data_IF_275180445218
#
_entry.id   IF_275180445218
#
_cell.length_a   1.000
_cell.length_b   1.000
_cell.length_c   1.000
_cell.angle_alpha   90.00
_cell.angle_beta   90.00
_cell.angle_gamma   90.00
#
_symmetry.space_group_name_H-M   'P 1'
#
loop_
_entity.id
_entity.type
_entity.pdbx_description
1 polymer ?
#
# COMPACT_ATOMS: atom_id res chain seq x y z
N UNK A 1 3.89 -3.08 13.66
CA UNK A 1 4.37 -3.48 12.24
C UNK A 1 2.03 -3.59 11.66
N UNK A 2 1.89 -2.98 11.22
CA UNK A 2 0.38 -3.51 10.70
C UNK A 2 0.11 -4.56 9.65
N UNK A 3 0.47 -4.77 8.60
CA UNK A 3 0.55 -5.77 7.42
C UNK A 3 2.36 -6.04 7.57
N UNK A 4 2.20 -7.08 6.75
CA UNK A 4 3.82 -8.11 7.06
C UNK A 4 3.54 -9.34 6.41
N UNK A 5 2.74 -9.34 4.92
CA UNK A 5 2.34 -10.45 4.29
C UNK A 5 2.79 -10.55 3.10
N UNK A 6 2.87 -11.85 2.51
CA UNK A 6 2.79 -11.86 0.78
C UNK A 6 1.40 -11.90 0.83
N UNK A 7 1.16 -11.08 -0.82
CA UNK A 7 -0.52 -11.29 -1.21
C UNK A 7 -0.40 -11.33 -2.43
N UNK A 8 -1.26 -11.53 -2.77
CA UNK A 8 -1.69 -11.82 -4.43
C UNK A 8 -2.66 -10.74 -4.70
N UNK A 9 -2.24 -10.09 -5.91
CA UNK A 9 -3.23 -8.95 -6.39
C UNK A 9 -4.52 -9.70 -6.87
N UNK A 10 -5.63 -8.77 -7.18
CA UNK A 10 -6.99 -9.21 -7.35
C UNK A 10 -6.80 -9.42 -8.75
N UNK A 11 -7.90 -9.75 -9.85
CA UNK A 11 -8.01 -9.91 -11.06
C UNK A 11 -7.58 -8.52 -11.78
N UNK A 12 -8.00 -7.25 -11.02
CA UNK A 12 -7.86 -5.95 -11.68
C UNK A 12 -6.77 -5.88 -11.10
N UNK A 13 -5.88 -5.92 -10.93
CA UNK A 13 -4.05 -5.43 -10.39
C UNK A 13 -4.17 -4.91 -9.01
N UNK A 14 -5.67 -4.71 -7.90
CA UNK A 14 -5.46 -4.07 -7.21
C UNK A 14 -4.65 -4.81 -5.54
N UNK A 15 -4.42 -4.60 -4.65
CA UNK A 15 -4.90 -4.96 -3.60
C UNK A 15 -5.12 -4.17 -2.25
N UNK A 16 -6.23 -4.58 -1.79
CA UNK A 16 -7.36 -3.89 -0.57
C UNK A 16 -6.20 -4.12 0.68
N UNK A 17 -6.16 -3.33 1.69
CA UNK A 17 -5.69 -3.00 2.86
C UNK A 17 -6.86 -2.43 3.64
N UNK A 18 -7.15 -3.01 5.14
CA UNK A 18 -7.43 -2.43 6.08
C UNK A 18 -6.88 -1.98 6.96
N UNK A 19 -6.43 -0.51 7.08
CA UNK A 19 -5.98 0.23 8.18
C UNK A 19 -6.51 0.81 9.10
N UNK A 20 -6.18 1.01 10.70
CA UNK A 20 -6.70 1.90 11.20
C UNK A 20 -6.81 3.09 10.93
N UNK A 21 -7.67 3.92 11.05
CA UNK A 21 -7.93 5.54 10.51
C UNK A 21 -6.71 6.62 11.52
N UNK A 22 -7.12 7.61 11.31
CA UNK A 22 -6.41 8.71 11.04
C UNK A 22 -4.83 8.98 11.74
N UNK A 23 -4.11 7.89 10.72
CA UNK A 23 -3.01 7.66 10.83
C UNK A 23 -2.05 8.07 9.82
N UNK A 24 -0.63 8.03 9.84
CA UNK A 24 -0.14 7.59 8.97
C UNK A 24 1.40 7.06 8.83
N UNK A 25 1.62 5.35 7.59
CA UNK A 25 2.07 4.55 7.42
C UNK A 25 3.33 4.70 6.86
N UNK A 26 4.47 4.42 7.12
CA UNK A 26 5.33 3.96 6.17
C UNK A 26 4.63 2.40 5.29
N UNK A 27 5.16 2.78 3.76
CA UNK A 27 4.73 1.30 3.05
C UNK A 27 5.93 1.21 2.48
N UNK A 28 6.03 -0.22 2.35
CA UNK A 28 6.78 -0.82 1.36
C UNK A 28 6.47 -2.33 0.62
N UNK A 29 6.74 -2.26 -0.67
CA UNK A 29 5.88 -3.18 -1.71
C UNK A 29 7.51 -3.77 -2.17
N UNK A 30 7.62 -5.31 -2.64
CA UNK A 30 8.58 -5.80 -2.73
C UNK A 30 8.38 -6.72 -3.69
N UNK A 31 8.60 -6.94 -5.18
CA UNK A 31 8.41 -7.94 -5.82
C UNK A 31 9.26 -8.22 -6.97
N UNK A 32 9.81 -9.35 -7.23
CA UNK A 32 10.86 -9.67 -8.19
C UNK A 32 12.09 -8.54 -8.01
N UNK A 33 12.38 -8.68 -6.84
CA UNK A 33 13.88 -8.21 -6.79
C UNK A 33 13.70 -6.39 -7.07
N UNK A 34 12.50 -5.77 -7.29
CA UNK A 34 11.77 -4.65 -7.35
C UNK A 34 11.46 -3.97 -5.97
N UNK A 35 11.47 -3.02 -5.88
CA UNK A 35 11.11 -2.21 -4.58
C UNK A 35 10.28 -0.97 -4.65
N UNK A 36 9.33 -0.79 -4.19
CA UNK A 36 9.00 0.66 -3.89
C UNK A 36 8.39 1.36 -2.32
N UNK A 37 9.02 2.53 -2.05
CA UNK A 37 8.47 2.74 -0.40
C UNK A 37 7.98 4.06 -0.30
N UNK A 38 6.83 3.86 0.10
CA UNK A 38 5.63 5.51 0.22
C UNK A 38 4.97 5.91 1.53
N UNK A 39 4.65 6.86 1.93
CA UNK A 39 3.62 7.11 2.59
C UNK A 39 2.42 7.29 2.60
N UNK A 40 1.69 6.25 3.02
CA UNK A 40 0.15 6.82 3.29
C UNK A 40 -0.45 7.05 4.50
N UNK A 41 -1.65 7.91 4.19
CA UNK A 41 -2.54 8.10 4.92
C UNK A 41 -4.12 7.50 4.89
N UNK A 42 -4.83 8.01 6.04
CA UNK A 42 -5.81 7.27 6.45
C UNK A 42 -7.08 8.43 7.20
N UNK A 43 -6.53 9.45 6.58
CA UNK A 43 -7.66 10.81 7.61
C UNK A 43 -8.77 10.94 6.55
N UNK A 44 -9.73 11.45 6.88
CA UNK A 44 -11.04 11.63 6.13
C UNK A 44 -11.19 12.10 4.77
N UNK A 45 -10.40 12.51 4.46
CA UNK A 45 -10.28 13.51 3.02
C UNK A 45 -9.17 12.88 2.40
N UNK A 46 -8.41 11.72 2.31
CA UNK A 46 -7.51 11.18 1.93
C UNK A 46 -8.27 10.04 0.96
N UNK A 47 -7.34 9.90 -0.13
CA UNK A 47 -7.80 9.15 -1.46
C UNK A 47 -7.44 7.47 -0.98
N UNK A 48 -8.77 6.96 -1.25
CA UNK A 48 -8.50 5.49 -1.10
C UNK A 48 -7.81 4.19 -1.93
N UNK A 49 -7.30 5.05 -3.11
CA UNK A 49 -7.17 4.28 -4.26
C UNK A 49 -5.15 5.42 -5.19
N UNK A 50 -4.53 4.69 -4.51
CA UNK A 50 -2.93 5.30 -4.95
C UNK A 50 -2.73 4.31 -6.08
N UNK A 51 -2.33 4.70 -7.35
CA UNK A 51 -1.70 4.01 -8.16
C UNK A 51 -0.43 4.59 -8.79
N UNK A 52 0.26 5.64 -8.40
CA UNK A 52 1.77 6.02 -8.09
C UNK A 52 3.11 5.41 -7.47
N UNK A 53 2.67 4.33 -7.01
CA UNK A 53 4.10 3.54 -6.30
C UNK A 53 4.43 2.47 -7.33
N UNK A 54 5.22 3.10 -8.08
CA UNK A 54 6.26 2.48 -9.37
C UNK A 54 7.25 1.74 -8.94
N UNK A 55 6.89 0.12 -9.04
CA UNK A 55 8.44 -0.87 -8.74
C UNK A 55 9.57 -0.05 -9.21
N UNK A 56 10.60 -0.26 -8.72
CA UNK A 56 12.16 -0.07 -9.72
C UNK A 56 12.84 -0.97 -9.20
#
# INVERSE_FOLDING_TARGET
MIVDEKMTSHQNGFIDLWLPRDQKFKTKIDYNGKTVESEISTFENDATCNTTMQLM
#
